data_IF_673003469600
#
_entry.id   IF_673003469600
#
_cell.length_a   1.000
_cell.length_b   1.000
_cell.length_c   1.000
_cell.angle_alpha   90.00
_cell.angle_beta   90.00
_cell.angle_gamma   90.00
#
_symmetry.space_group_name_H-M   'P 1'
#
loop_
_entity.id
_entity.type
_entity.pdbx_description
1 polymer ?
#
# COMPACT_ATOMS: atom_id res chain seq x y z
N UNK A 1 -29.00 24.91 6.81
CA UNK A 1 -28.33 25.89 6.03
C UNK A 1 -26.25 25.36 5.89
N UNK A 2 -26.28 25.11 4.23
CA UNK A 2 -25.07 24.10 4.18
C UNK A 2 -24.20 25.26 3.45
N UNK A 3 -23.15 26.23 4.22
CA UNK A 3 -22.32 27.19 4.11
C UNK A 3 -21.93 26.67 2.63
N UNK A 4 -21.71 27.19 1.17
CA UNK A 4 -20.78 27.26 0.32
C UNK A 4 -20.32 28.52 -0.21
N UNK A 5 -18.44 28.38 0.06
CA UNK A 5 -18.24 29.59 -0.13
C UNK A 5 -17.31 29.44 -1.42
N UNK A 6 -17.83 30.35 -2.71
CA UNK A 6 -17.01 30.47 -3.40
C UNK A 6 -15.70 30.83 -3.41
N UNK A 7 -14.99 31.03 -4.37
CA UNK A 7 -13.78 30.76 -4.75
C UNK A 7 -13.81 32.18 -5.29
N UNK A 8 -13.46 33.28 -5.26
CA UNK A 8 -13.09 34.35 -6.23
C UNK A 8 -12.08 34.34 -6.51
N UNK A 9 -11.17 35.89 -6.42
CA UNK A 9 -9.94 35.99 -6.94
C UNK A 9 -9.00 35.15 -6.40
N UNK A 10 -8.07 34.70 -7.52
CA UNK A 10 -6.96 33.98 -6.50
C UNK A 10 -5.44 34.96 -7.16
N UNK A 11 -4.61 35.12 -6.08
CA UNK A 11 -3.61 36.14 -6.16
C UNK A 11 -2.52 35.48 -5.87
N UNK A 12 -1.21 35.56 -6.44
CA UNK A 12 0.17 35.20 -6.48
C UNK A 12 0.32 36.19 -5.11
N UNK A 13 0.60 35.65 -3.38
CA UNK A 13 1.57 36.49 -2.60
C UNK A 13 2.81 37.10 -3.21
N UNK A 14 3.51 36.88 -3.67
CA UNK A 14 4.60 36.77 -4.47
C UNK A 14 5.25 36.56 -5.65
N UNK A 15 5.93 36.30 -6.47
CA UNK A 15 6.61 35.71 -7.83
C UNK A 15 7.88 34.42 -7.03
N UNK A 16 8.30 34.91 -5.77
CA UNK A 16 9.25 33.69 -5.18
C UNK A 16 8.28 32.80 -3.65
N UNK A 17 7.23 33.09 -3.70
CA UNK A 17 6.55 32.39 -2.58
C UNK A 17 5.39 31.49 -3.42
N UNK A 18 5.20 30.13 -2.69
CA UNK A 18 4.04 29.29 -3.21
C UNK A 18 3.07 29.44 -2.72
N UNK A 19 2.46 30.88 -1.91
CA UNK A 19 1.02 31.09 -1.50
C UNK A 19 0.73 32.11 -2.20
N UNK A 20 -0.62 31.66 -2.42
CA UNK A 20 -1.60 32.05 -3.15
C UNK A 20 -3.07 32.80 -1.86
N UNK A 21 -3.34 33.90 -2.04
CA UNK A 21 -4.54 34.20 -1.43
C UNK A 21 -5.61 34.12 -2.71
N UNK A 22 -6.88 33.57 -1.96
CA UNK A 22 -8.10 33.52 -2.50
C UNK A 22 -8.69 34.17 -1.58
N UNK A 23 -9.79 34.79 -1.86
CA UNK A 23 -11.22 35.39 -1.78
C UNK A 23 -11.90 34.45 -1.59
N UNK A 24 -12.50 34.21 -0.49
CA UNK A 24 -13.79 33.20 -0.07
C UNK A 24 -15.07 34.10 0.07
N UNK A 25 -15.80 33.93 -0.89
CA UNK A 25 -17.32 34.81 -0.59
C UNK A 25 -18.01 33.78 -0.55
N UNK A 26 -18.96 34.02 1.10
CA UNK A 26 -20.22 33.34 1.66
C UNK A 26 -20.91 32.88 0.57
N UNK A 27 -21.67 32.11 -0.30
CA UNK A 27 -22.79 32.61 -1.05
C UNK A 27 -24.17 31.72 -0.66
N UNK A 28 -25.25 32.87 -0.85
CA UNK A 28 -26.47 32.08 -0.23
C UNK A 28 -26.85 31.14 -1.06
N UNK A 29 -27.92 30.61 -0.47
CA UNK A 29 -28.67 28.59 -0.87
C UNK A 29 -29.45 29.26 -1.82
N UNK A 30 -29.82 30.47 -2.85
CA UNK A 30 -30.63 31.09 -3.59
C UNK A 30 -29.22 31.77 -4.65
N UNK A 31 -28.48 31.53 -4.80
CA UNK A 31 -27.30 31.81 -5.57
C UNK A 31 -27.80 31.01 -6.94
N UNK A 32 -27.94 31.74 -8.21
CA UNK A 32 -28.21 31.21 -9.35
C UNK A 32 -27.32 30.06 -10.13
N UNK A 33 -26.24 31.69 -9.91
CA UNK A 33 -24.66 29.65 -10.42
C UNK A 33 -24.24 28.25 -9.80
N UNK A 34 -24.90 29.22 -8.35
CA UNK A 34 -24.46 27.67 -7.02
C UNK A 34 -25.74 26.91 -7.58
N UNK A 35 -26.76 26.93 -7.88
CA UNK A 35 -27.80 26.33 -8.58
C UNK A 35 -27.49 25.91 -9.83
N UNK A 36 -27.16 26.89 -10.84
CA UNK A 36 -26.81 25.99 -11.94
C UNK A 36 -25.25 25.02 -11.48
N UNK A 37 -24.53 25.35 -11.21
CA UNK A 37 -23.28 24.26 -11.19
C UNK A 37 -23.87 23.05 -10.07
N UNK A 38 -24.60 23.38 -9.04
CA UNK A 38 -25.62 22.19 -8.41
C UNK A 38 -26.31 21.17 -9.99
N UNK A 39 -26.93 22.07 -10.35
CA UNK A 39 -27.80 21.42 -11.40
C UNK A 39 -26.78 20.46 -12.42
N UNK A 40 -25.89 21.60 -12.73
CA UNK A 40 -24.91 20.56 -13.82
C UNK A 40 -24.04 19.68 -12.95
N UNK A 41 -23.71 19.64 -12.07
CA UNK A 41 -23.27 18.47 -11.34
C UNK A 41 -24.00 17.23 -10.93
N UNK A 42 -25.15 17.30 -10.91
CA UNK A 42 -26.61 16.85 -10.60
C UNK A 42 -26.50 16.38 -12.58
N UNK A 43 -26.47 16.63 -12.78
CA UNK A 43 -26.90 16.15 -15.00
C UNK A 43 -25.24 15.26 -14.94
N UNK A 44 -24.57 15.61 -14.68
CA UNK A 44 -22.75 14.99 -15.17
C UNK A 44 -23.09 13.83 -14.31
N UNK A 45 -23.31 13.54 -12.69
CA UNK A 45 -23.23 12.78 -12.10
C UNK A 45 -24.93 12.04 -12.29
N UNK A 46 -25.96 11.88 -12.91
CA UNK A 46 -27.11 11.68 -13.23
C UNK A 46 -26.95 9.95 -14.34
N UNK A 47 -27.74 9.25 -13.99
CA UNK A 47 -27.30 7.63 -14.76
C UNK A 47 -26.30 6.93 -14.31
N UNK A 48 -26.82 5.63 -14.53
CA UNK A 48 -25.58 4.31 -14.25
C UNK A 48 -23.59 5.13 -14.08
N UNK A 49 -23.21 5.90 -15.33
CA UNK A 49 -22.07 6.06 -15.54
C UNK A 49 -21.72 7.45 -14.80
N UNK A 50 -22.79 8.06 -14.46
CA UNK A 50 -23.01 9.24 -13.49
C UNK A 50 -22.40 8.67 -12.25
N UNK A 51 -23.33 7.86 -11.73
CA UNK A 51 -22.82 7.55 -10.16
C UNK A 51 -21.64 6.80 -10.20
N UNK A 52 -21.00 5.74 -11.46
CA UNK A 52 -19.96 5.24 -11.13
C UNK A 52 -18.55 6.54 -11.30
N UNK A 53 -19.06 7.26 -12.20
CA UNK A 53 -17.69 8.62 -11.41
C UNK A 53 -18.00 9.24 -10.30
N UNK A 54 -19.20 9.26 -9.86
CA UNK A 54 -18.86 9.85 -8.07
C UNK A 54 -18.47 8.85 -7.39
N UNK A 55 -18.66 7.67 -7.31
CA UNK A 55 -17.98 6.23 -6.41
C UNK A 55 -16.67 6.32 -6.63
N UNK A 56 -15.87 6.81 -7.81
CA UNK A 56 -14.57 6.87 -8.27
C UNK A 56 -14.09 8.15 -7.82
N UNK A 57 -14.47 9.43 -7.36
CA UNK A 57 -14.29 10.31 -7.24
C UNK A 57 -14.32 10.56 -5.41
N UNK A 58 -15.37 9.68 -4.65
CA UNK A 58 -15.29 9.55 -3.26
C UNK A 58 -14.42 7.98 -3.05
N UNK A 59 -13.96 7.49 -3.72
CA UNK A 59 -12.24 6.66 -3.52
C UNK A 59 -10.94 7.45 -3.59
N UNK A 60 -11.07 8.37 -4.79
CA UNK A 60 -9.88 9.61 -4.81
C UNK A 60 -10.05 10.61 -2.97
N UNK A 61 -11.39 10.72 -2.92
CA UNK A 61 -10.87 11.77 -1.58
C UNK A 61 -11.24 11.15 -0.50
N UNK A 62 -11.01 9.67 -0.71
CA UNK A 62 -10.58 8.83 0.72
C UNK A 62 -12.23 8.72 1.50
N UNK A 63 -13.21 8.99 0.75
CA UNK A 63 -14.56 8.77 1.13
C UNK A 63 -15.64 7.25 1.12
N UNK A 64 -14.13 6.37 1.14
CA UNK A 64 -14.92 4.57 1.18
C UNK A 64 -15.96 4.24 1.54
N UNK A 65 -16.71 4.70 2.69
CA UNK A 65 -17.58 4.11 3.17
C UNK A 65 -18.82 4.68 2.02
N UNK A 66 -19.23 6.17 1.78
CA UNK A 66 -19.88 6.33 0.70
C UNK A 66 -19.71 5.83 -0.07
N UNK A 67 -18.53 5.75 -0.86
CA UNK A 67 -18.38 4.71 -2.07
C UNK A 67 -19.08 3.29 -2.16
N UNK A 68 -18.85 2.72 -0.89
CA UNK A 68 -20.04 1.67 -0.73
C UNK A 68 -20.82 1.11 -0.70
N UNK A 69 -21.33 2.25 0.12
CA UNK A 69 -22.89 2.61 0.35
C UNK A 69 -23.33 2.91 -1.44
N UNK A 70 -22.88 3.65 -2.13
CA UNK A 70 -23.21 3.89 -3.56
C UNK A 70 -23.22 2.99 -4.17
N UNK A 71 -22.16 2.08 -4.38
CA UNK A 71 -21.90 0.94 -4.95
C UNK A 71 -22.91 -0.33 -4.85
N UNK A 72 -23.37 -0.70 -3.57
CA UNK A 72 -24.12 -1.53 -2.88
C UNK A 72 -25.84 -1.42 -3.37
N UNK A 73 -25.99 0.59 -3.45
CA UNK A 73 -27.31 0.54 -4.14
C UNK A 73 -27.28 0.38 -5.70
N UNK A 74 -26.38 0.72 -6.31
CA UNK A 74 -26.07 0.57 -7.66
C UNK A 74 -26.20 -0.93 -7.96
N UNK A 75 -25.79 -2.19 -7.09
CA UNK A 75 -25.93 -3.30 -7.58
C UNK A 75 -27.33 -3.64 -7.67
N UNK A 76 -27.84 -3.30 -6.25
CA UNK A 76 -29.52 -3.69 -6.46
C UNK A 76 -30.03 -3.33 -7.57
N UNK A 77 -29.84 -1.86 -8.13
CA UNK A 77 -30.16 -1.82 -9.40
C UNK A 77 -29.63 -2.34 -10.53
N UNK A 78 -29.18 -3.00 -10.52
CA UNK A 78 -28.20 -3.61 -11.70
C UNK A 78 -29.10 -4.87 -12.77
N UNK A 79 -29.43 -4.35 -13.67
CA UNK A 79 -30.23 -4.96 -15.07
C UNK A 79 -29.53 -5.98 -15.71
N UNK A 80 -28.05 -5.83 -15.94
CA UNK A 80 -27.62 -6.98 -16.48
C UNK A 80 -26.43 -7.23 -15.80
N UNK A 81 -25.75 -8.12 -16.49
CA UNK A 81 -24.40 -9.03 -15.85
C UNK A 81 -22.84 -8.28 -15.71
N UNK A 82 -23.31 -7.06 -17.41
CA UNK A 82 -21.60 -6.49 -17.18
C UNK A 82 -21.80 -5.41 -15.94
N UNK A 83 -23.03 -4.88 -15.91
CA UNK A 83 -23.24 -3.59 -14.79
C UNK A 83 -22.60 -4.45 -13.76
N UNK A 84 -23.70 -5.22 -12.80
CA UNK A 84 -22.63 -6.46 -12.40
C UNK A 84 -21.21 -6.93 -11.94
N UNK A 85 -20.93 -6.90 -12.92
CA UNK A 85 -19.61 -6.91 -13.19
C UNK A 85 -18.48 -5.87 -12.93
N UNK A 86 -19.19 -4.90 -13.57
CA UNK A 86 -18.39 -3.92 -13.46
C UNK A 86 -18.37 -3.39 -11.16
N UNK A 87 -19.42 -3.10 -11.32
CA UNK A 87 -19.63 -2.95 -10.06
C UNK A 87 -19.24 -3.67 -8.46
N UNK A 88 -18.83 -4.84 -9.15
CA UNK A 88 -18.53 -5.59 -8.30
C UNK A 88 -16.65 -5.81 -8.13
N UNK A 89 -16.98 -5.35 -9.35
CA UNK A 89 -14.83 -4.55 -9.12
C UNK A 89 -14.91 -3.53 -8.17
N UNK A 90 -15.93 -2.65 -8.48
CA UNK A 90 -15.59 -1.33 -7.80
C UNK A 90 -15.82 -1.54 -6.14
N UNK A 91 -16.61 -2.42 -5.54
CA UNK A 91 -16.66 -2.58 -4.58
C UNK A 91 -15.31 -3.37 -4.02
N UNK A 92 -15.09 -4.12 -4.83
CA UNK A 92 -13.52 -4.98 -4.45
C UNK A 92 -12.23 -3.66 -4.34
N UNK A 93 -12.56 -2.65 -4.85
CA UNK A 93 -11.33 -2.01 -4.95
C UNK A 93 -11.66 -0.80 -3.83
N UNK A 94 -13.02 -0.70 -3.49
CA UNK A 94 -13.57 0.12 -2.18
C UNK A 94 -13.20 -0.99 -1.10
N UNK A 95 -12.90 -2.26 -1.25
CA UNK A 95 -12.57 -2.70 0.46
C UNK A 95 -11.01 -2.76 0.05
N UNK A 96 -10.44 -3.15 -1.07
CA UNK A 96 -8.73 -2.84 -1.07
C UNK A 96 -8.32 -1.88 -0.97
N UNK A 97 -8.98 -0.75 -1.01
CA UNK A 97 -8.13 0.55 -0.55
C UNK A 97 -8.90 1.18 0.81
N UNK A 98 -9.71 0.34 1.40
CA UNK A 98 -10.33 0.42 3.09
C UNK A 98 -8.97 -0.26 4.12
N UNK A 99 -8.46 -1.34 2.99
CA UNK A 99 -7.64 -2.69 3.59
C UNK A 99 -8.16 -3.80 4.27
N UNK A 100 -9.70 -4.02 3.77
CA UNK A 100 -10.09 -5.07 3.90
C UNK A 100 -9.90 -6.22 2.89
N UNK A 101 -8.83 -6.75 2.65
CA UNK A 101 -8.33 -7.26 1.59
C UNK A 101 -9.29 -8.99 1.31
N UNK A 102 -9.49 -9.32 2.49
CA UNK A 102 -10.43 -10.65 2.66
C UNK A 102 -11.62 -10.77 2.17
N UNK A 103 -12.23 -9.56 2.49
CA UNK A 103 -13.65 -9.00 1.97
C UNK A 103 -13.48 -8.60 0.26
N UNK A 104 -12.50 -7.90 0.23
CA UNK A 104 -12.44 -7.50 -0.98
C UNK A 104 -11.95 -8.83 -2.56
N UNK A 105 -11.48 -9.42 -1.94
CA UNK A 105 -11.67 -11.02 -2.68
C UNK A 105 -12.39 -11.81 -3.56
N UNK A 106 -13.73 -11.71 -2.66
CA UNK A 106 -14.75 -12.07 -3.63
C UNK A 106 -15.49 -11.82 -4.31
N UNK A 107 -15.68 -10.06 -3.85
CA UNK A 107 -16.13 -9.25 -5.24
C UNK A 107 -15.50 -8.90 -6.31
N UNK A 108 -14.08 -8.96 -6.15
CA UNK A 108 -13.25 -9.08 -7.26
C UNK A 108 -13.36 -10.40 -8.09
N UNK A 109 -13.52 -11.48 -7.35
CA UNK A 109 -13.46 -12.88 -8.23
C UNK A 109 -15.02 -13.18 -8.89
N UNK A 110 -15.90 -12.45 -7.93
CA UNK A 110 -17.26 -12.69 -8.86
C UNK A 110 -17.34 -11.79 -9.96
N UNK A 111 -16.80 -10.34 -10.06
CA UNK A 111 -16.37 -9.98 -11.04
C UNK A 111 -15.67 -10.35 -12.48
N UNK A 112 -14.53 -11.16 -11.98
CA UNK A 112 -14.05 -12.15 -13.18
C UNK A 112 -14.70 -12.92 -13.65
N UNK A 113 -15.34 -13.45 -12.92
CA UNK A 113 -16.39 -14.77 -12.65
C UNK A 113 -17.23 -14.57 -14.27
N UNK A 114 -17.66 -12.91 -14.56
CA UNK A 114 -18.84 -12.50 -14.87
C UNK A 114 -18.31 -12.31 -16.38
N UNK A 115 -17.34 -11.62 -16.28
CA UNK A 115 -16.02 -11.09 -17.07
C UNK A 115 -15.50 -12.10 -18.12
N UNK A 116 -15.27 -13.59 -17.44
CA UNK A 116 -14.87 -14.88 -18.58
C UNK A 116 -16.10 -15.33 -19.05
N UNK A 117 -17.57 -15.10 -18.98
CA UNK A 117 -18.69 -15.74 -19.67
C UNK A 117 -18.95 -14.58 -20.52
N UNK A 118 -18.38 -13.37 -20.75
CA UNK A 118 -19.13 -12.40 -21.70
C UNK A 118 -17.63 -12.02 -22.47
N UNK A 119 -16.71 -12.11 -22.28
CA UNK A 119 -15.84 -11.98 -22.95
C UNK A 119 -14.57 -12.89 -23.30
N UNK A 120 -13.74 -12.80 -24.39
CA UNK A 120 -12.67 -14.13 -24.69
C UNK A 120 -12.10 -13.96 -23.75
N UNK A 121 -10.60 -15.35 -23.10
CA UNK A 121 -9.97 -15.63 -22.63
C UNK A 121 -8.47 -14.64 -22.76
N UNK A 122 -8.09 -13.80 -23.35
CA UNK A 122 -7.49 -13.11 -23.86
C UNK A 122 -7.46 -11.76 -24.05
N UNK A 123 -8.89 -11.11 -23.69
CA UNK A 123 -9.41 -9.79 -24.04
C UNK A 123 -8.74 -8.99 -22.84
N UNK A 124 -7.59 -7.75 -23.45
CA UNK A 124 -7.12 -6.57 -23.16
C UNK A 124 -7.65 -6.26 -21.27
N UNK A 125 -9.04 -6.52 -21.72
CA UNK A 125 -9.87 -5.63 -20.23
C UNK A 125 -9.89 -6.67 -19.06
N UNK A 126 -9.33 -8.17 -19.36
CA UNK A 126 -8.97 -8.89 -17.82
C UNK A 126 -8.03 -8.84 -17.33
N UNK A 127 -7.18 -8.04 -17.67
CA UNK A 127 -5.48 -8.39 -17.11
C UNK A 127 -5.59 -6.93 -16.00
N UNK A 128 -6.19 -5.91 -15.83
CA UNK A 128 -6.22 -5.62 -15.01
C UNK A 128 -7.19 -5.96 -13.92
N UNK A 129 -7.85 -6.46 -14.08
CA UNK A 129 -8.73 -7.25 -12.97
C UNK A 129 -7.87 -8.21 -12.42
N UNK A 130 -7.22 -9.24 -13.39
CA UNK A 130 -6.16 -10.56 -12.94
C UNK A 130 -5.43 -9.28 -11.73
N UNK A 131 -4.68 -8.36 -12.00
CA UNK A 131 -3.96 -7.80 -11.11
C UNK A 131 -4.40 -7.47 -10.37
N UNK A 132 -5.51 -6.82 -10.08
CA UNK A 132 -6.31 -6.51 -9.00
C UNK A 132 -6.32 -6.85 -7.59
N UNK A 133 -6.72 -8.79 -8.45
CA UNK A 133 -7.40 -10.18 -7.85
C UNK A 133 -5.69 -10.31 -6.75
N UNK A 134 -4.59 -10.24 -7.76
CA UNK A 134 -3.32 -10.84 -7.88
C UNK A 134 -2.70 -9.90 -6.26
N UNK A 135 -3.52 -8.62 -6.34
CA UNK A 135 -2.13 -7.77 -5.04
C UNK A 135 -3.15 -7.64 -4.31
N UNK A 136 -4.89 -8.36 -4.21
CA UNK A 136 -5.34 -8.35 -2.97
C UNK A 136 -4.81 -9.84 -1.84
N UNK A 137 -4.81 -10.99 -2.87
CA UNK A 137 -4.08 -11.89 -2.60
C UNK A 137 -2.78 -12.04 -2.04
N UNK A 138 -1.54 -11.18 -2.59
CA UNK A 138 -0.70 -10.57 -2.00
C UNK A 138 -0.68 -10.08 -1.02
N UNK A 139 -1.06 -9.22 -0.75
CA UNK A 139 -1.93 -8.60 0.71
C UNK A 139 -1.90 -9.57 1.67
N UNK A 140 -2.89 -10.40 1.47
CA UNK A 140 -2.97 -11.32 2.79
C UNK A 140 -2.18 -12.45 2.53
N UNK A 141 -1.04 -12.22 2.46
CA UNK A 141 0.19 -13.93 2.15
C UNK A 141 -0.37 -14.78 1.22
N UNK A 142 -1.08 -14.75 0.46
CA UNK A 142 -1.35 -16.19 -0.47
C UNK A 142 -0.54 -15.71 -1.63
N UNK A 143 0.76 -15.73 -1.68
CA UNK A 143 1.90 -15.75 -2.59
C UNK A 143 1.49 -16.64 -3.86
N UNK A 144 1.07 -18.04 -3.74
CA UNK A 144 0.63 -18.95 -4.79
C UNK A 144 -0.32 -18.46 -5.37
N UNK A 145 -1.72 -17.72 -5.21
CA UNK A 145 -2.69 -16.94 -5.95
C UNK A 145 -2.11 -16.23 -6.39
N UNK A 146 -1.64 -15.45 -5.91
CA UNK A 146 -1.05 -14.18 -6.32
C UNK A 146 -0.36 -14.22 -7.45
N UNK A 147 0.73 -15.21 -7.42
CA UNK A 147 1.80 -15.43 -8.83
C UNK A 147 0.69 -16.27 -9.89
N UNK A 148 -0.22 -17.16 -9.53
CA UNK A 148 -1.14 -17.48 -10.62
C UNK A 148 -1.99 -16.04 -11.19
N UNK A 149 -2.67 -15.13 -10.55
CA UNK A 149 -3.69 -14.75 -11.14
C UNK A 149 -2.53 -13.10 -11.86
N UNK A 150 -0.80 -12.91 -11.11
CA UNK A 150 -0.12 -12.03 -11.79
C UNK A 150 0.35 -12.50 -13.34
N UNK A 151 0.82 -13.77 -13.43
CA UNK A 151 0.89 -14.19 -14.77
C UNK A 151 0.02 -14.58 -15.66
N UNK A 152 -1.28 -14.78 -14.87
CA UNK A 152 -2.77 -14.30 -16.15
C UNK A 152 -2.54 -13.18 -16.59
N UNK A 153 -2.46 -11.97 -15.73
CA UNK A 153 -2.32 -10.53 -16.49
C UNK A 153 -1.15 -10.69 -17.19
N UNK A 154 0.38 -10.75 -17.05
CA UNK A 154 1.25 -10.57 -17.56
C UNK A 154 0.68 -11.52 -19.08
N UNK A 155 0.25 -12.63 -19.01
CA UNK A 155 -0.10 -13.36 -20.41
C UNK A 155 -1.08 -12.52 -21.26
N UNK A 156 -2.04 -11.90 -21.18
CA UNK A 156 -2.82 -10.88 -21.74
C UNK A 156 -1.82 -9.78 -22.27
N UNK A 157 -1.59 -9.37 -21.01
CA UNK A 157 -0.74 -7.52 -21.34
C UNK A 157 0.00 -8.33 -22.16
N UNK A 158 0.86 -9.21 -22.28
CA UNK A 158 1.95 -9.27 -23.72
C UNK A 158 1.59 -9.19 -25.15
N UNK A 159 0.47 -9.93 -24.97
CA UNK A 159 -0.08 -10.16 -26.19
C UNK A 159 -1.01 -9.07 -26.66
N UNK A 160 -1.57 -8.37 -25.87
CA UNK A 160 -2.42 -7.37 -26.11
C UNK A 160 -1.62 -5.93 -26.60
N UNK A 161 -0.25 -5.54 -25.81
CA UNK A 161 0.96 -4.67 -25.93
C UNK A 161 1.69 -5.01 -26.29
N UNK A 162 2.62 -3.45 -27.11
CA UNK A 162 4.29 -3.82 -27.93
C UNK A 162 4.76 -3.85 -26.48
N UNK A 163 6.02 -4.84 -26.93
CA UNK A 163 6.75 -5.44 -25.85
C UNK A 163 7.76 -4.50 -24.78
N UNK A 164 7.64 -3.34 -25.48
CA UNK A 164 8.29 -2.33 -24.77
C UNK A 164 7.10 -1.28 -23.53
N UNK A 165 6.27 -2.08 -23.70
CA UNK A 165 4.83 -1.10 -22.88
C UNK A 165 5.05 -0.99 -21.61
N UNK A 166 4.95 0.25 -20.77
CA UNK A 166 5.19 0.12 -19.38
C UNK A 166 4.47 -0.66 -18.29
N UNK A 167 2.82 -1.05 -19.09
CA UNK A 167 2.33 -1.97 -18.09
C UNK A 167 2.70 -3.36 -17.65
N UNK A 168 3.74 -4.17 -19.14
CA UNK A 168 4.52 -5.41 -18.80
C UNK A 168 5.74 -4.83 -17.76
N UNK A 169 6.16 -3.82 -17.63
CA UNK A 169 7.15 -3.56 -16.54
C UNK A 169 6.44 -3.17 -15.12
N UNK A 170 5.40 -3.00 -14.93
CA UNK A 170 4.12 -3.47 -13.85
C UNK A 170 4.07 -4.51 -13.01
N UNK A 171 3.76 -5.51 -14.33
CA UNK A 171 2.96 -6.54 -14.05
C UNK A 171 4.31 -7.60 -13.54
N UNK A 172 5.95 -7.40 -14.21
CA UNK A 172 7.16 -7.68 -13.86
C UNK A 172 8.00 -7.48 -12.14
N UNK A 173 7.46 -5.85 -11.95
CA UNK A 173 7.67 -5.68 -10.50
C UNK A 173 6.90 -6.59 -9.61
N UNK A 174 5.52 -6.29 -9.60
CA UNK A 174 4.24 -7.63 -9.06
C UNK A 174 5.15 -8.94 -8.42
N UNK A 175 5.18 -9.22 -10.16
CA UNK A 175 5.92 -10.47 -9.69
C UNK A 175 7.02 -10.65 -8.35
N UNK A 176 7.67 -9.75 -9.26
CA UNK A 176 9.38 -9.69 -8.09
C UNK A 176 8.91 -8.96 -6.69
N UNK A 177 7.91 -8.43 -6.65
CA UNK A 177 7.59 -8.46 -5.29
C UNK A 177 6.93 -10.05 -4.30
N UNK A 178 6.27 -10.09 -5.30
CA UNK A 178 6.00 -11.69 -4.79
C UNK A 178 6.85 -12.69 -4.22
N UNK A 179 7.78 -12.46 -5.35
CA UNK A 179 9.22 -13.76 -4.66
C UNK A 179 10.42 -12.89 -3.79
N UNK A 180 10.19 -11.66 -4.03
CA UNK A 180 11.06 -11.12 -2.61
C UNK A 180 10.36 -11.04 -1.53
N UNK A 181 8.89 -11.74 -1.15
CA UNK A 181 8.52 -11.77 0.38
C UNK A 181 8.16 -13.09 0.28
N UNK A 182 8.31 -14.29 -0.45
CA UNK A 182 8.30 -16.02 -0.88
C UNK A 182 10.57 -15.84 -0.45
N UNK A 183 11.20 -14.93 -0.39
CA UNK A 183 12.85 -15.10 -0.45
C UNK A 183 13.25 -15.85 -1.20
N UNK A 184 12.57 -15.57 -2.13
CA UNK A 184 13.65 -16.04 -3.67
C UNK A 184 13.66 -14.94 -4.63
N UNK A 185 15.21 -14.31 -3.96
CA UNK A 185 15.66 -12.72 -4.33
C UNK A 185 16.23 -13.35 -5.56
N UNK A 186 16.29 -14.84 -6.11
CA UNK A 186 17.45 -14.79 -7.56
C UNK A 186 16.02 -14.42 -8.67
N UNK A 187 14.49 -15.80 -8.20
CA UNK A 187 13.19 -15.15 -9.08
C UNK A 187 13.25 -14.03 -9.43
N UNK A 188 12.66 -12.91 -7.87
CA UNK A 188 12.86 -11.54 -7.85
C UNK A 188 13.72 -10.58 -8.68
N UNK A 189 14.95 -10.64 -8.20
CA UNK A 189 15.77 -9.85 -9.34
C UNK A 189 15.60 -10.04 -10.55
N UNK A 190 15.24 -11.12 -11.47
CA UNK A 190 15.41 -11.69 -12.49
C UNK A 190 13.86 -10.48 -13.31
N UNK A 191 12.44 -10.66 -12.48
CA UNK A 191 11.66 -10.43 -12.68
C UNK A 191 11.80 -8.59 -12.83
N UNK A 192 12.23 -8.07 -12.04
CA UNK A 192 12.90 -6.65 -11.54
C UNK A 192 13.79 -6.14 -12.66
N UNK A 193 14.66 -7.02 -13.46
CA UNK A 193 15.57 -6.61 -14.40
C UNK A 193 14.72 -6.04 -15.73
N UNK A 194 14.05 -7.79 -15.85
CA UNK A 194 12.86 -6.93 -17.00
C UNK A 194 12.03 -6.08 -16.73
N UNK A 195 11.52 -5.71 -16.24
CA UNK A 195 10.81 -4.70 -15.60
C UNK A 195 11.68 -3.46 -16.44
N UNK A 196 12.67 -3.18 -15.65
CA UNK A 196 13.66 -2.18 -15.79
C UNK A 196 14.51 -2.15 -17.44
N UNK A 197 14.39 -3.13 -18.16
CA UNK A 197 14.59 -3.60 -19.64
C UNK A 197 13.76 -2.72 -20.53
N UNK A 198 12.21 -3.10 -19.77
CA UNK A 198 11.37 -2.51 -20.51
C UNK A 198 11.16 -0.90 -20.49
N UNK A 199 11.69 -0.33 -19.27
CA UNK A 199 11.40 0.87 -18.74
C UNK A 199 12.46 1.64 -20.06
N UNK A 200 13.84 1.37 -19.86
CA UNK A 200 14.66 1.57 -20.35
C UNK A 200 14.72 1.52 -21.89
N UNK A 201 13.73 1.21 -22.84
CA UNK A 201 13.21 1.20 -24.02
C UNK A 201 11.88 2.21 -23.71
N UNK A 202 11.67 2.16 -22.96
CA UNK A 202 9.97 3.33 -23.33
C UNK A 202 10.63 4.32 -22.74
N UNK A 203 11.15 5.16 -22.03
CA UNK A 203 11.82 6.04 -21.20
C UNK A 203 13.36 6.88 -21.35
N UNK A 204 12.80 8.10 -21.04
CA UNK A 204 14.70 8.45 -20.76
C UNK A 204 14.90 7.91 -18.95
N UNK A 205 16.51 8.00 -19.19
CA UNK A 205 16.50 7.83 -17.66
C UNK A 205 16.27 9.44 -16.19
N UNK A 206 15.89 8.73 -15.59
CA UNK A 206 15.26 9.95 -14.58
C UNK A 206 13.35 9.61 -14.50
N UNK A 207 13.11 9.20 -15.21
CA UNK A 207 11.42 8.93 -15.59
C UNK A 207 10.93 8.50 -13.92
N UNK A 208 9.71 8.83 -13.70
CA UNK A 208 9.00 8.36 -12.32
C UNK A 208 8.04 7.00 -12.27
N UNK A 209 8.38 6.73 -14.02
CA UNK A 209 8.04 4.71 -14.02
C UNK A 209 9.64 4.36 -13.40
N UNK A 210 10.34 4.51 -13.10
CA UNK A 210 11.44 3.58 -12.95
C UNK A 210 11.88 3.57 -10.90
N UNK A 211 11.59 4.62 -10.24
CA UNK A 211 11.04 4.67 -8.74
C UNK A 211 10.73 3.26 -8.32
N UNK A 212 9.59 2.59 -8.68
CA UNK A 212 9.16 1.54 -8.30
C UNK A 212 10.24 0.81 -8.12
N UNK A 213 10.65 0.21 -9.39
CA UNK A 213 11.89 -0.47 -9.82
C UNK A 213 12.84 -0.74 -8.84
N UNK A 214 13.58 0.50 -8.91
CA UNK A 214 14.58 0.69 -8.08
C UNK A 214 14.25 0.62 -6.58
N UNK A 215 13.08 0.90 -5.90
CA UNK A 215 12.55 0.78 -5.03
C UNK A 215 12.63 -1.27 -4.79
N UNK A 216 11.99 -1.61 -5.11
CA UNK A 216 11.83 -3.22 -5.36
C UNK A 216 13.72 -3.82 -5.53
N UNK A 217 14.31 -3.54 -5.93
CA UNK A 217 15.63 -3.61 -5.81
C UNK A 217 16.55 -3.60 -4.81
N UNK A 218 16.39 -2.51 -4.09
CA UNK A 218 16.52 -1.93 -3.09
C UNK A 218 16.27 -3.01 -1.88
N UNK A 219 14.69 -3.75 -1.70
CA UNK A 219 14.63 -4.31 -0.77
C UNK A 219 15.39 -5.82 -0.76
N UNK A 220 15.13 -6.19 -2.43
CA UNK A 220 15.69 -7.58 -2.79
C UNK A 220 17.22 -7.51 -2.29
N UNK A 221 17.81 -6.67 -2.46
CA UNK A 221 19.29 -6.38 -2.33
C UNK A 221 19.53 -6.43 -0.92
N UNK A 222 18.80 -5.78 -0.40
CA UNK A 222 18.85 -5.78 1.19
C UNK A 222 18.10 -7.30 1.64
N UNK A 223 17.04 -7.90 1.32
CA UNK A 223 16.85 -9.12 1.74
C UNK A 223 18.16 -10.29 1.60
N UNK A 224 19.28 -10.07 0.43
CA UNK A 224 20.33 -10.91 0.11
C UNK A 224 21.34 -10.07 0.87
N UNK A 225 21.74 -9.16 1.84
CA UNK A 225 22.76 -8.18 2.63
C UNK A 225 23.12 -7.56 1.95
N UNK A 226 23.16 -7.68 0.59
CA UNK A 226 23.77 -6.59 0.16
C UNK A 226 23.51 -5.32 0.54
N UNK A 227 24.12 -4.58 1.20
CA UNK A 227 23.42 -3.35 2.42
C UNK A 227 23.70 -2.21 1.35
N UNK A 228 24.82 -2.70 1.17
CA UNK A 228 25.87 -1.54 -0.41
C UNK A 228 25.04 -1.02 -1.55
N UNK A 229 24.44 -1.79 -2.55
CA UNK A 229 23.04 -1.94 -3.58
C UNK A 229 22.10 -1.61 -3.24
N UNK A 230 21.76 -2.29 -2.09
CA UNK A 230 20.13 -1.73 -1.55
C UNK A 230 19.97 -0.31 -1.14
N UNK A 231 21.21 0.41 -0.79
CA UNK A 231 21.07 1.60 -0.48
C UNK A 231 21.54 2.52 -1.84
N UNK A 232 22.08 2.01 -2.67
CA UNK A 232 22.50 2.91 -3.99
C UNK A 232 20.79 2.69 -5.21
N UNK A 233 20.14 1.54 -4.80
CA UNK A 233 18.68 1.39 -5.43
C UNK A 233 17.87 2.65 -4.16
N UNK A 234 17.98 2.47 -3.57
CA UNK A 234 17.28 3.56 -2.36
C UNK A 234 17.52 5.05 -2.81
N UNK A 235 18.42 5.24 -2.75
CA UNK A 235 19.09 6.70 -3.50
C UNK A 235 18.64 6.56 -4.73
N UNK A 236 18.61 6.28 -5.62
CA UNK A 236 18.59 6.25 -7.07
C UNK A 236 16.90 6.49 -7.37
N UNK A 237 15.92 6.01 -6.32
CA UNK A 237 14.61 5.67 -6.35
C UNK A 237 14.08 7.10 -5.75
N UNK A 238 14.85 7.76 -4.43
CA UNK A 238 14.65 9.21 -3.64
C UNK A 238 14.90 10.40 -4.53
N UNK A 239 15.91 10.11 -5.52
CA UNK A 239 16.17 11.30 -6.27
C UNK A 239 15.34 11.44 -7.45
N UNK A 240 14.27 10.03 -7.86
CA UNK A 240 13.50 10.60 -8.50
C UNK A 240 12.29 11.50 -8.34
N UNK A 241 12.16 10.54 -6.69
CA UNK A 241 11.19 10.76 -5.75
C UNK A 241 10.98 12.50 -5.60
N UNK A 242 12.19 12.73 -5.50
CA UNK A 242 12.50 14.17 -4.78
C UNK A 242 12.32 15.32 -6.05
N UNK A 243 13.17 14.69 -7.52
CA UNK A 243 12.95 15.65 -8.67
C UNK A 243 11.30 15.51 -9.39
N UNK A 244 10.36 15.09 -8.76
CA UNK A 244 9.08 14.77 -9.90
C UNK A 244 8.30 14.48 -9.20
N UNK A 245 7.80 14.46 -7.78
CA UNK A 245 6.77 14.52 -7.17
C UNK A 245 7.52 15.76 -5.96
N UNK A 246 5.94 16.79 -5.26
CA UNK A 246 5.84 17.56 -4.45
C UNK A 246 6.72 16.66 -3.19
N UNK A 247 7.32 18.56 -2.78
CA UNK A 247 7.98 18.47 -1.45
C UNK A 247 7.09 17.47 -0.47
N UNK A 248 7.74 16.41 0.34
CA UNK A 248 7.05 15.79 1.33
C UNK A 248 5.56 14.85 0.81
N UNK A 249 5.96 14.55 -0.33
CA UNK A 249 5.36 13.14 -0.72
C UNK A 249 5.62 11.95 -0.25
N UNK A 250 4.30 10.99 0.23
CA UNK A 250 4.32 10.08 0.87
C UNK A 250 5.46 9.40 0.58
N UNK A 251 5.68 9.08 -0.87
CA UNK A 251 6.67 7.74 -1.18
C UNK A 251 7.94 8.22 -1.20
N UNK A 252 8.37 9.52 -0.40
CA UNK A 252 9.86 10.07 0.22
C UNK A 252 9.90 9.02 1.19
N UNK A 253 8.60 9.47 1.99
CA UNK A 253 8.65 8.59 3.71
C UNK A 253 9.17 7.27 3.46
N UNK A 254 8.77 6.80 2.33
CA UNK A 254 8.66 5.20 2.43
C UNK A 254 10.44 5.36 2.10
N UNK A 255 10.67 5.79 1.12
CA UNK A 255 11.89 5.58 1.00
C UNK A 255 12.87 5.57 1.88
N UNK A 256 12.96 7.02 3.01
CA UNK A 256 13.77 7.29 3.75
C UNK A 256 13.35 6.08 4.92
N UNK A 257 12.14 5.69 5.14
CA UNK A 257 12.17 4.38 6.05
C UNK A 257 12.88 3.10 5.64
N UNK A 258 12.66 2.45 4.05
CA UNK A 258 13.89 1.61 3.59
C UNK A 258 15.08 2.00 3.97
N UNK A 259 15.54 3.37 3.40
CA UNK A 259 17.08 3.58 3.51
C UNK A 259 17.36 3.77 5.39
N UNK A 260 16.60 3.72 6.23
CA UNK A 260 16.61 3.68 7.83
C UNK A 260 16.91 2.16 8.32
N UNK A 261 16.24 1.20 7.51
CA UNK A 261 16.07 -0.15 7.76
C UNK A 261 17.05 -0.88 7.50
N UNK A 262 17.99 -0.89 6.12
CA UNK A 262 19.26 -0.95 6.00
C UNK A 262 20.24 -0.25 6.62
N UNK A 263 20.46 0.87 7.26
CA UNK A 263 21.02 1.26 8.31
C UNK A 263 21.21 0.66 9.84
N UNK A 264 19.87 0.50 9.93
CA UNK A 264 19.53 -0.58 11.08
C UNK A 264 20.46 -1.70 11.09
N UNK A 265 20.17 -2.59 10.16
CA UNK A 265 20.70 -4.04 9.68
C UNK A 265 22.37 -3.87 9.45
N UNK A 266 22.84 -2.53 9.11
CA UNK A 266 23.97 -2.38 9.15
C UNK A 266 24.82 -2.10 10.66
N UNK A 267 23.89 -1.66 11.71
CA UNK A 267 24.75 -1.58 13.24
C UNK A 267 24.55 0.26 12.78
N UNK A 268 24.25 0.57 11.74
CA UNK A 268 24.43 2.16 12.02
C UNK A 268 23.38 2.87 12.49
N UNK A 269 22.99 2.95 14.25
CA UNK A 269 21.33 3.34 14.41
C UNK A 269 21.35 4.09 14.42
N UNK A 270 22.93 5.51 14.64
CA UNK A 270 22.29 6.93 14.62
C UNK A 270 21.71 7.47 13.66
N UNK A 271 22.04 6.72 12.28
CA UNK A 271 21.60 7.23 10.86
C UNK A 271 20.60 6.53 10.88
N UNK A 272 19.87 5.46 11.35
CA UNK A 272 18.83 4.70 10.84
C UNK A 272 17.66 6.02 11.69
N UNK A 273 17.89 6.22 12.54
CA UNK A 273 17.25 6.90 13.38
C UNK A 273 16.79 7.91 12.41
N UNK A 274 18.09 8.74 11.79
CA UNK A 274 17.88 10.12 11.58
C UNK A 274 16.69 10.11 10.23
N UNK A 275 17.19 9.03 9.39
CA UNK A 275 16.09 8.52 8.51
C UNK A 275 14.96 8.19 8.68
N UNK A 276 14.62 7.45 9.36
CA UNK A 276 13.11 7.10 10.05
C UNK A 276 12.35 8.08 10.88
N UNK A 277 13.19 9.31 11.47
CA UNK A 277 12.45 10.58 11.95
C UNK A 277 11.88 11.47 10.64
N UNK A 278 13.28 10.91 9.51
CA UNK A 278 12.59 12.41 8.31
C UNK A 278 11.49 11.93 7.64
N UNK A 279 11.45 9.78 7.71
CA UNK A 279 10.25 9.80 7.00
C UNK A 279 9.16 9.85 8.03
N UNK A 280 8.83 9.89 9.43
CA UNK A 280 7.89 10.21 10.66
C UNK A 280 7.21 11.95 10.36
N UNK A 281 8.60 12.91 9.88
CA UNK A 281 8.34 13.82 9.84
C UNK A 281 7.18 14.38 8.64
N UNK A 282 7.14 13.88 7.32
CA UNK A 282 6.45 13.54 6.51
C UNK A 282 4.77 13.17 6.58
N UNK A 283 5.03 11.87 7.50
CA UNK A 283 4.09 11.09 7.41
C UNK A 283 3.07 11.95 8.36
N UNK A 284 3.31 12.59 10.00
CA UNK A 284 2.69 13.68 10.45
C UNK A 284 2.54 14.82 10.08
N UNK A 285 2.80 15.56 8.49
CA UNK A 285 2.46 16.88 8.56
C UNK A 285 2.10 16.76 7.07
N UNK A 286 1.72 15.42 6.97
CA UNK A 286 1.13 15.19 5.72
C UNK A 286 -0.17 14.06 5.89
N UNK A 287 -1.66 14.02 5.12
CA UNK A 287 -2.36 13.45 5.36
C UNK A 287 -1.87 11.64 4.55
N UNK A 288 -1.08 10.86 5.35
CA UNK A 288 -0.45 9.86 5.14
C UNK A 288 -1.19 8.58 6.01
N UNK A 289 -1.03 7.60 5.07
CA UNK A 289 -1.99 6.59 5.99
C UNK A 289 -1.58 6.40 7.11
N UNK A 290 -2.27 6.38 8.16
CA UNK A 290 -1.99 5.84 9.86
C UNK A 290 -1.34 4.62 10.04
N UNK A 291 -1.33 3.71 8.58
CA UNK A 291 -0.89 2.29 8.78
C UNK A 291 0.71 2.29 8.49
N UNK A 292 1.06 3.65 7.39
CA UNK A 292 2.30 3.99 7.37
C UNK A 292 3.21 4.58 8.16
N UNK A 293 2.39 5.38 9.39
CA UNK A 293 2.76 5.73 10.49
C UNK A 293 3.38 4.63 11.36
N UNK A 294 2.31 3.81 11.60
CA UNK A 294 2.80 2.50 12.36
C UNK A 294 3.72 1.88 11.88
N UNK A 295 3.99 1.36 10.60
CA UNK A 295 5.59 0.75 9.89
C UNK A 295 6.46 1.61 10.91
N UNK A 296 6.72 2.87 10.65
CA UNK A 296 7.63 3.30 10.84
C UNK A 296 7.92 3.46 12.77
N UNK A 297 7.06 3.47 13.64
CA UNK A 297 7.01 3.51 14.73
C UNK A 297 7.96 2.04 14.96
N UNK A 298 6.90 1.40 14.43
CA UNK A 298 7.85 -0.34 14.71
C UNK A 298 9.33 -0.19 14.53
N UNK A 299 9.49 0.56 13.50
CA UNK A 299 11.13 -0.02 12.73
C UNK A 299 12.09 0.87 13.82
N UNK A 300 11.38 2.20 14.48
CA UNK A 300 12.19 3.01 15.38
C UNK A 300 12.08 2.30 16.51
N UNK A 301 11.31 1.35 17.07
CA UNK A 301 10.99 0.69 17.88
C UNK A 301 12.29 -0.78 18.06
N UNK A 302 12.09 -1.16 16.78
CA UNK A 302 13.17 -2.15 16.46
C UNK A 302 14.78 -1.97 16.59
N UNK A 303 14.85 -0.33 16.00
CA UNK A 303 16.12 0.27 16.56
C UNK A 303 16.91 0.36 17.88
N UNK A 304 15.73 0.75 18.39
CA UNK A 304 15.54 1.51 20.07
C UNK A 304 15.92 0.22 20.82
N UNK A 305 15.40 -1.13 20.03
CA UNK A 305 15.89 -2.38 21.00
C UNK A 305 17.18 -3.03 20.59
N UNK A 306 17.13 -2.67 19.52
CA UNK A 306 19.12 -2.81 18.93
C UNK A 306 20.08 -2.28 19.74
N UNK A 307 19.54 -0.99 19.94
CA UNK A 307 20.50 -0.26 20.98
C UNK A 307 20.08 -0.74 22.20
N UNK A 308 19.51 -1.23 22.48
CA UNK A 308 19.07 -1.75 24.44
C UNK A 308 18.52 -0.86 24.94
N UNK A 309 18.20 0.37 24.62
CA UNK A 309 16.98 1.31 24.88
C UNK A 309 15.73 0.43 24.61
N UNK A 310 15.40 -0.52 25.78
CA UNK A 310 14.07 -1.24 25.97
C UNK A 310 13.28 -0.57 26.17
N UNK A 311 13.61 0.71 27.01
CA UNK A 311 12.15 1.31 27.24
C UNK A 311 11.23 2.26 26.45
N UNK A 312 12.57 2.93 25.76
CA UNK A 312 12.39 3.60 24.12
C UNK A 312 11.54 2.37 22.97
N UNK A 313 11.99 1.92 23.24
CA UNK A 313 11.55 0.39 21.86
C UNK A 313 9.87 0.25 22.78
N UNK A 314 9.84 0.18 24.13
CA UNK A 314 8.80 -0.84 24.11
C UNK A 314 7.52 0.59 23.55
N UNK A 315 7.93 1.97 23.86
CA UNK A 315 6.86 3.07 24.10
C UNK A 315 6.60 3.25 22.12
N UNK A 316 7.14 3.07 21.58
CA UNK A 316 7.00 3.25 19.94
C UNK A 316 6.32 1.83 19.91
N UNK A 317 6.32 0.39 20.16
CA UNK A 317 6.01 -0.81 20.04
C UNK A 317 4.00 -0.17 19.88
N UNK A 318 3.94 0.64 21.29
CA UNK A 318 3.21 0.45 21.88
C UNK A 318 2.08 1.69 20.91
N UNK A 319 2.69 2.54 20.31
CA UNK A 319 2.30 3.40 19.34
C UNK A 319 1.98 2.70 18.31
N UNK A 320 3.04 2.48 17.58
CA UNK A 320 2.36 1.43 16.49
C UNK A 320 1.32 0.04 16.42
N UNK A 321 1.19 -0.29 17.81
CA UNK A 321 -0.31 -1.61 17.87
C UNK A 321 -0.62 -0.35 18.25
N UNK A 322 -1.39 0.65 19.22
CA UNK A 322 -2.20 1.30 19.02
C UNK A 322 -2.99 1.86 18.09
N UNK A 323 -2.24 2.40 16.61
CA UNK A 323 -2.68 2.70 15.64
C UNK A 323 -3.15 1.32 14.61
N UNK A 324 -2.61 -0.05 14.40
CA UNK A 324 -2.87 -1.48 14.08
C UNK A 324 -4.25 -1.38 14.47
N UNK A 325 -4.39 -1.98 15.85
CA UNK A 325 -5.88 -1.96 16.41
C UNK A 325 -6.70 -1.18 16.24
N UNK A 326 -6.59 0.06 16.04
CA UNK A 326 -7.66 0.80 15.92
C UNK A 326 -7.74 0.77 13.87
N UNK A 327 -7.29 -0.10 13.20
CA UNK A 327 -7.23 0.48 11.70
C UNK A 327 -7.29 -0.98 11.57
N UNK A 328 -7.20 -2.02 11.94
CA UNK A 328 -7.25 -3.56 11.40
C UNK A 328 -8.08 -4.35 12.27
N UNK A 329 -8.24 -5.32 11.46
CA UNK A 329 -9.29 -6.66 11.69
C UNK A 329 -8.42 -7.07 12.94
N UNK A 330 -8.96 -7.42 14.18
CA UNK A 330 -8.07 -8.30 15.40
C UNK A 330 -6.86 -9.05 15.11
N UNK A 331 -7.39 -10.37 14.02
CA UNK A 331 -6.51 -10.95 13.20
C UNK A 331 -5.46 -10.57 12.33
N UNK A 332 -5.64 -9.56 11.98
CA UNK A 332 -4.69 -8.93 10.79
C UNK A 332 -3.26 -9.28 10.74
N UNK A 333 -2.41 -9.96 10.04
CA UNK A 333 -0.89 -10.67 9.99
C UNK A 333 0.06 -9.25 10.89
N UNK A 334 -0.05 -8.12 10.34
CA UNK A 334 0.36 -6.83 10.75
C UNK A 334 0.47 -6.30 12.17
N UNK A 335 -0.93 -7.29 12.82
CA UNK A 335 -0.96 -7.22 14.69
C UNK A 335 0.28 -8.03 14.82
N UNK A 336 0.26 -9.39 14.51
CA UNK A 336 1.22 -10.09 14.43
C UNK A 336 3.06 -9.76 14.53
N UNK A 337 3.44 -8.50 13.96
CA UNK A 337 4.40 -8.43 13.58
C UNK A 337 4.93 -7.75 14.64
N UNK A 338 4.01 -6.55 15.46
CA UNK A 338 4.10 -6.10 16.87
C UNK A 338 4.15 -7.38 18.11
N UNK A 339 3.29 -8.17 18.20
CA UNK A 339 3.29 -8.91 18.96
C UNK A 339 4.68 -9.68 19.40
N UNK A 340 5.01 -9.93 18.27
CA UNK A 340 6.36 -10.67 17.66
C UNK A 340 7.58 -9.91 17.94
N UNK A 341 7.37 -8.27 17.74
CA UNK A 341 8.39 -7.73 18.06
C UNK A 341 8.43 -7.25 19.17
N UNK A 342 7.72 -7.31 20.36
CA UNK A 342 7.62 -6.95 21.86
C UNK A 342 7.87 -8.53 22.35
N UNK A 343 7.56 -9.48 21.86
CA UNK A 343 8.49 -10.78 22.24
C UNK A 343 9.87 -11.09 22.78
N UNK A 344 10.15 -10.21 21.68
CA UNK A 344 11.70 -10.33 20.92
C UNK A 344 12.51 -9.16 22.39
N UNK A 345 11.74 -8.33 22.27
CA UNK A 345 12.18 -7.37 23.40
C UNK A 345 12.18 -7.69 24.97
N UNK A 346 10.90 -8.40 25.63
CA UNK A 346 10.41 -9.03 26.61
C UNK A 346 11.50 -10.41 26.76
N UNK A 347 11.57 -11.07 25.81
CA UNK A 347 12.92 -11.68 25.72
C UNK A 347 14.40 -11.25 26.29
N UNK A 348 14.41 -10.29 25.21
CA UNK A 348 16.02 -9.79 26.17
C UNK A 348 16.35 -9.24 27.60
N UNK A 349 14.83 -8.38 27.89
CA UNK A 349 15.19 -8.66 28.92
C UNK A 349 14.52 -9.36 29.91
N UNK A 350 14.47 -10.70 29.77
CA UNK A 350 14.43 -11.83 30.07
C UNK A 350 12.83 -12.01 31.39
N UNK A 351 12.29 -11.41 30.60
CA UNK A 351 10.69 -11.23 31.28
C UNK A 351 9.78 -12.19 30.33
N UNK A 352 9.94 -13.51 30.56
CA UNK A 352 9.68 -15.06 29.74
C UNK A 352 8.28 -14.86 29.75
N UNK A 353 7.37 -15.00 30.78
CA UNK A 353 6.40 -14.54 30.99
C UNK A 353 5.30 -14.14 29.86
N UNK A 354 5.84 -12.38 29.58
CA UNK A 354 5.67 -11.50 28.82
C UNK A 354 5.78 -11.86 27.58
N UNK A 355 7.41 -12.30 26.99
CA UNK A 355 7.42 -12.67 26.02
C UNK A 355 6.39 -13.78 25.53
N UNK A 356 6.68 -14.62 26.33
CA UNK A 356 5.41 -16.03 26.32
C UNK A 356 4.12 -15.90 25.42
N UNK A 357 3.31 -14.67 26.37
CA UNK A 357 1.93 -14.51 25.97
C UNK A 357 2.16 -13.41 24.82
N UNK A 358 2.92 -12.93 24.56
CA UNK A 358 2.78 -11.40 23.55
C UNK A 358 2.87 -13.19 22.13
N UNK A 359 4.46 -13.63 21.67
CA UNK A 359 4.27 -14.50 20.99
C UNK A 359 3.12 -15.13 21.10
N UNK A 360 3.05 -15.80 21.47
CA UNK A 360 1.40 -16.96 21.65
C UNK A 360 0.02 -16.18 20.66
N UNK A 361 0.29 -14.82 21.17
CA UNK A 361 -0.49 -13.76 20.47
C UNK A 361 -0.36 -13.38 19.40
N UNK A 362 1.51 -13.83 18.68
CA UNK A 362 1.47 -13.54 17.48
C UNK A 362 1.70 -14.65 16.64
N UNK A 363 1.30 -15.69 16.99
CA UNK A 363 1.26 -17.13 16.44
C UNK A 363 -0.26 -17.16 16.54
N UNK A 364 -0.93 -16.98 17.05
CA UNK A 364 -2.59 -17.25 16.75
C UNK A 364 -3.11 -16.11 16.17
N UNK A 365 -2.92 -14.93 15.85
CA UNK A 365 -3.13 -13.91 14.82
C UNK A 365 -2.66 -14.53 13.76
N UNK A 366 -1.30 -14.68 13.46
CA UNK A 366 -0.46 -14.75 12.24
C UNK A 366 -1.12 -16.15 11.57
N UNK A 367 -1.90 -17.75 12.26
CA UNK A 367 -1.71 -18.92 11.70
C UNK A 367 -3.14 -18.61 11.24
N UNK A 368 -3.97 -17.94 11.69
CA UNK A 368 -5.84 -18.01 11.32
C UNK A 368 -5.36 -17.05 9.70
N UNK A 369 -4.71 -16.57 9.43
CA UNK A 369 -4.88 -15.89 8.25
C UNK A 369 -3.27 -16.42 6.77
N UNK A 370 -2.14 -16.73 7.33
CA UNK A 370 -1.22 -16.96 6.82
C UNK A 370 -1.23 -18.49 6.31
N UNK A 371 -0.48 -18.89 5.61
CA UNK A 371 -0.57 -20.63 5.36
C UNK A 371 0.53 -20.85 6.39
N UNK A 372 0.76 -21.86 6.08
CA UNK A 372 1.51 -22.75 7.65
C UNK A 372 3.30 -22.69 6.85
N UNK A 373 3.35 -22.61 5.70
CA UNK A 373 4.71 -22.23 5.08
C UNK A 373 4.79 -20.64 5.19
N UNK A 374 4.02 -20.08 5.60
CA UNK A 374 4.93 -18.62 5.29
C UNK A 374 5.83 -18.31 6.24
N UNK A 375 6.56 -17.18 5.70
CA UNK A 375 8.14 -17.35 6.26
C UNK A 375 7.96 -16.46 7.97
N UNK A 376 7.23 -15.63 8.27
CA UNK A 376 6.87 -14.94 9.10
C UNK A 376 5.78 -15.61 10.28
N UNK A 377 5.53 -16.62 9.99
CA UNK A 377 4.60 -17.55 10.94
C UNK A 377 5.62 -18.84 11.31
N UNK A 378 6.35 -19.52 10.50
CA UNK A 378 7.45 -19.85 10.89
C UNK A 378 8.61 -18.89 11.80
N UNK A 379 9.14 -17.71 11.54
CA UNK A 379 9.91 -17.10 12.81
C UNK A 379 9.10 -17.01 13.66
N UNK A 380 7.77 -16.78 14.02
CA UNK A 380 6.82 -16.78 14.93
C UNK A 380 6.89 -17.99 16.15
N UNK A 381 6.86 -18.92 15.30
CA UNK A 381 6.80 -20.53 16.21
C UNK A 381 8.38 -20.45 16.05
N UNK A 382 9.41 -20.56 15.40
CA UNK A 382 10.90 -20.47 16.12
C UNK A 382 10.80 -19.49 17.41
N UNK A 383 10.42 -18.83 17.73
CA UNK A 383 10.43 -17.41 18.77
C UNK A 383 9.77 -18.15 19.58
N UNK A 384 8.93 -19.03 19.20
CA UNK A 384 7.82 -19.42 20.90
C UNK A 384 8.47 -20.53 21.52
N UNK A 385 9.41 -21.18 20.42
CA UNK A 385 10.54 -21.98 21.23
C UNK A 385 11.10 -22.25 21.79
N UNK A 386 12.00 -21.32 21.11
CA UNK A 386 13.17 -20.51 22.00
C UNK A 386 12.71 -19.63 23.35
N UNK A 387 11.81 -18.86 23.41
CA UNK A 387 11.26 -18.80 24.67
C UNK A 387 10.89 -19.74 25.77
N UNK A 388 10.31 -20.59 25.16
CA UNK A 388 9.41 -21.67 26.00
C UNK A 388 10.71 -22.77 26.89
N UNK A 389 12.00 -22.75 25.63
CA UNK A 389 13.11 -23.92 26.56
C UNK A 389 13.42 -22.81 27.62
N UNK A 390 13.48 -21.49 27.57
CA UNK A 390 14.38 -20.23 28.41
C UNK A 390 13.17 -20.55 29.39
N UNK A 391 11.65 -20.93 29.77
CA UNK A 391 11.22 -21.18 30.76
C UNK A 391 11.13 -22.59 32.22
#
# INVERSE_FOLDING_TARGET
>A
MHTVFRIGEIRKIDKKSPLYEVELKLTPDDDQQLRQLTDRVREESSGSTGWYRMGKLLLKIGQFDKAEELYTALLEQASDDSDRAHIYHMLGMTKNDKGQYTEAAPFYEMSLEIYRRTLPEDDPSLGPIYNNIALVYNHMGDYSKALEFYEKDLEITKKALPPNHPDLAMSYNNIGSVYHDLGDYAVALRALQSAFQIQQQAFQEGNPAFASTYSWLGRVYCGMKDYSKALDNFEKCLAIDLKTLPEKHPYQAITYSDIGDVHRLMGSYEKALAFHQKALNIQENVQCSPLQVATTYINLGETYREMKDYSTALTYFEKGLEIREKKLSKNHPDLAVVYHNMAKLYLATQKYSMAMKNIQQAVETAQEKLPSTHPHLLEYKETFEKIRMKM
#
